data_IF_783434267889
#
_entry.id   IF_783434267889
#
_cell.length_a   1.000
_cell.length_b   1.000
_cell.length_c   1.000
_cell.angle_alpha   90.00
_cell.angle_beta   90.00
_cell.angle_gamma   90.00
#
_symmetry.space_group_name_H-M   'P 1'
#
loop_
_entity.id
_entity.type
_entity.pdbx_description
1 polymer ?
#
# COMPACT_ATOMS: atom_id res chain seq x y z
N UNK A 1 37.52 -4.17 7.20
CA UNK A 1 36.26 -4.52 8.13
C UNK A 1 35.88 -3.31 8.79
N UNK A 2 34.65 -2.69 8.21
CA UNK A 2 33.58 -1.83 8.32
C UNK A 2 32.56 -2.20 7.98
N UNK A 3 31.60 -2.81 8.08
CA UNK A 3 30.47 -3.26 7.78
C UNK A 3 29.11 -2.41 7.50
N UNK A 4 28.98 -1.29 6.15
CA UNK A 4 28.28 -0.36 6.53
C UNK A 4 27.27 -1.39 5.87
N UNK A 5 26.40 -1.67 7.04
CA UNK A 5 24.59 -2.49 6.71
C UNK A 5 24.09 -1.24 6.22
N UNK A 6 23.50 -1.82 4.97
CA UNK A 6 21.77 -0.71 4.25
C UNK A 6 21.03 0.03 5.20
N UNK A 7 20.83 1.40 4.95
CA UNK A 7 19.96 1.73 5.92
C UNK A 7 19.06 1.47 5.21
N UNK A 8 18.01 0.72 6.47
CA UNK A 8 16.53 0.80 6.32
C UNK A 8 15.64 1.90 5.67
N UNK A 9 14.39 1.48 5.37
CA UNK A 9 13.42 2.61 4.80
C UNK A 9 12.76 3.39 6.02
N UNK A 10 13.36 4.59 6.62
CA UNK A 10 12.67 5.05 7.54
C UNK A 10 11.69 5.84 6.69
N UNK A 11 10.53 5.11 6.75
CA UNK A 11 9.22 5.78 6.20
C UNK A 11 8.39 5.19 6.85
N UNK A 12 8.05 5.28 8.18
CA UNK A 12 6.56 4.24 8.88
C UNK A 12 7.09 3.34 9.84
N UNK A 13 7.02 3.61 10.86
CA UNK A 13 7.15 2.84 12.06
C UNK A 13 6.27 2.56 12.55
N UNK A 14 5.18 2.05 12.52
CA UNK A 14 4.26 1.33 13.72
C UNK A 14 4.88 1.42 14.83
N UNK A 15 4.22 2.42 15.66
CA UNK A 15 4.58 2.55 17.72
C UNK A 15 4.23 4.12 17.73
N UNK A 16 4.22 5.12 16.57
CA UNK A 16 3.81 6.52 16.59
C UNK A 16 2.31 6.37 17.08
N UNK A 17 1.37 6.29 16.97
CA UNK A 17 0.37 6.41 17.57
C UNK A 17 -0.22 5.59 19.21
N UNK A 18 0.72 4.75 19.43
CA UNK A 18 0.49 3.60 20.67
C UNK A 18 1.22 4.54 21.81
N UNK A 19 2.36 5.63 21.66
CA UNK A 19 2.90 6.27 23.04
C UNK A 19 2.13 7.74 23.21
N UNK A 20 1.74 8.17 22.05
CA UNK A 20 1.40 9.60 22.30
C UNK A 20 0.02 9.95 23.24
N UNK A 21 -0.64 9.02 23.42
CA UNK A 21 -2.23 9.04 24.07
C UNK A 21 -2.57 8.84 24.89
N UNK A 22 -1.76 7.71 25.77
CA UNK A 22 -1.86 6.80 26.71
C UNK A 22 -1.32 6.99 27.91
N UNK A 23 -0.49 7.53 28.23
CA UNK A 23 0.81 7.65 29.07
C UNK A 23 0.94 6.57 29.77
N UNK A 24 0.71 5.50 28.74
CA UNK A 24 0.68 3.75 29.41
C UNK A 24 1.50 2.85 28.78
N UNK A 25 2.74 2.73 29.08
CA UNK A 25 3.74 1.47 28.26
C UNK A 25 3.16 -0.07 28.02
N UNK A 26 2.13 -0.49 28.88
CA UNK A 26 1.61 -1.33 28.68
C UNK A 26 -0.30 -1.55 28.38
N UNK A 27 -0.44 -0.21 27.93
CA UNK A 27 -1.36 -0.16 27.17
C UNK A 27 -2.09 -1.47 25.73
N UNK A 28 -3.38 -1.78 25.69
CA UNK A 28 -3.53 -2.65 24.33
C UNK A 28 -4.67 -1.45 23.90
N UNK A 29 -4.08 -0.23 23.21
CA UNK A 29 -5.53 0.46 21.97
C UNK A 29 -5.75 -0.03 21.33
N UNK A 30 -7.12 0.57 20.50
CA UNK A 30 -7.98 -0.71 19.68
C UNK A 30 -7.37 -0.46 18.56
N UNK A 31 -6.58 0.70 17.99
CA UNK A 31 -5.38 0.76 16.83
C UNK A 31 -4.52 -0.25 16.81
N UNK A 32 -4.12 -0.71 18.30
CA UNK A 32 -3.01 -1.81 18.53
C UNK A 32 -3.60 -3.30 17.93
N UNK A 33 -4.74 -3.39 18.67
CA UNK A 33 -5.40 -4.78 18.59
C UNK A 33 -6.20 -5.09 17.14
N UNK A 34 -6.38 -4.13 16.51
CA UNK A 34 -6.42 -3.93 15.26
C UNK A 34 -5.48 -4.40 14.25
N UNK A 35 -4.61 -3.62 14.10
CA UNK A 35 -3.23 -3.25 13.43
C UNK A 35 -2.69 -5.15 13.94
N UNK A 36 -2.57 -5.93 14.95
CA UNK A 36 -1.83 -7.02 15.34
C UNK A 36 -2.91 -8.04 14.53
N UNK A 37 -4.29 -7.83 14.82
CA UNK A 37 -5.07 -8.78 14.42
C UNK A 37 -4.77 -9.11 12.94
N UNK A 38 -5.10 -8.43 12.10
CA UNK A 38 -4.97 -7.86 10.63
C UNK A 38 -3.54 -8.66 10.12
N UNK A 39 -2.11 -8.40 10.89
CA UNK A 39 -1.17 -8.96 10.87
C UNK A 39 -0.93 -10.19 10.73
N UNK A 40 -1.60 -10.75 11.63
CA UNK A 40 -1.42 -12.14 12.31
C UNK A 40 -2.47 -13.01 10.96
N UNK A 41 -3.48 -12.68 10.90
CA UNK A 41 -4.35 -13.35 9.84
C UNK A 41 -3.48 -13.35 8.43
N UNK A 42 -3.20 -12.09 7.99
CA UNK A 42 -2.23 -11.96 6.73
C UNK A 42 -1.40 -13.02 6.90
N UNK A 43 -0.64 -13.58 8.28
CA UNK A 43 0.60 -14.27 8.18
C UNK A 43 -0.02 -15.92 8.08
N UNK A 44 -1.07 -15.89 8.93
CA UNK A 44 -1.59 -17.04 8.57
C UNK A 44 -2.15 -17.78 7.27
N UNK A 45 -2.47 -16.82 6.78
CA UNK A 45 -3.14 -17.29 5.30
C UNK A 45 -1.86 -17.42 4.38
N UNK A 46 -0.76 -16.31 4.39
CA UNK A 46 0.41 -16.66 3.62
C UNK A 46 1.27 -17.94 4.15
N UNK A 47 1.01 -18.05 5.12
CA UNK A 47 1.77 -19.72 5.44
C UNK A 47 0.87 -20.88 5.21
N UNK A 48 -0.49 -21.01 5.20
CA UNK A 48 -1.63 -22.07 4.36
C UNK A 48 -0.95 -22.28 2.90
N UNK A 49 -1.14 -20.79 2.24
CA UNK A 49 -1.05 -20.85 0.84
C UNK A 49 0.51 -21.51 0.07
N UNK A 50 2.06 -20.96 1.31
CA UNK A 50 2.92 -21.80 1.19
C UNK A 50 3.34 -23.26 1.00
N UNK A 51 2.61 -23.29 2.35
CA UNK A 51 2.22 -25.01 2.72
C UNK A 51 1.36 -25.52 1.59
N UNK A 52 0.34 -25.40 0.90
CA UNK A 52 0.14 -25.95 -0.27
C UNK A 52 0.87 -25.88 -1.42
N UNK A 53 1.50 -25.11 -1.83
CA UNK A 53 2.30 -24.90 -3.01
C UNK A 53 4.03 -25.72 -2.70
N UNK A 54 4.38 -26.78 -1.88
CA UNK A 54 5.43 -27.55 -1.50
C UNK A 54 6.68 -26.79 -1.53
N UNK A 55 6.70 -25.18 -1.45
CA UNK A 55 7.79 -24.50 -1.22
C UNK A 55 8.25 -24.96 0.31
N UNK A 56 9.20 -25.65 0.13
CA UNK A 56 9.97 -26.03 1.26
C UNK A 56 11.68 -24.96 1.56
N UNK A 57 10.94 -23.91 2.39
CA UNK A 57 12.37 -23.06 2.80
C UNK A 57 11.85 -21.94 3.84
N UNK A 58 12.10 -22.15 4.74
CA UNK A 58 11.91 -20.64 5.49
C UNK A 58 12.09 -19.53 5.12
N UNK A 59 11.57 -19.03 4.29
CA UNK A 59 11.70 -17.14 3.63
C UNK A 59 10.44 -16.52 4.34
N UNK A 60 11.52 -15.43 4.98
CA UNK A 60 10.62 -14.50 6.33
C UNK A 60 9.73 -13.43 5.01
N UNK A 61 9.10 -13.87 5.38
CA UNK A 61 7.59 -13.66 4.78
C UNK A 61 7.33 -11.74 5.29
N UNK A 62 7.81 -11.33 3.97
CA UNK A 62 8.03 -9.62 4.06
C UNK A 62 6.52 -8.63 3.54
N UNK A 63 5.72 -8.54 4.22
CA UNK A 63 4.80 -7.54 4.38
C UNK A 63 4.95 -6.40 3.64
N UNK A 64 4.36 -6.43 2.35
CA UNK A 64 4.65 -4.67 1.57
C UNK A 64 4.61 -3.42 2.41
N UNK A 65 4.35 -2.42 1.74
CA UNK A 65 4.22 -0.97 1.59
C UNK A 65 2.75 -0.95 1.48
N UNK A 66 2.05 -1.73 0.71
CA UNK A 66 0.86 -1.78 0.01
C UNK A 66 -0.35 -2.32 1.25
N UNK A 67 0.24 -3.37 1.82
CA UNK A 67 -0.32 -4.30 3.13
C UNK A 67 -0.26 -3.18 4.15
N UNK A 68 0.50 -2.22 4.51
CA UNK A 68 0.41 -1.47 5.60
C UNK A 68 -0.34 -0.55 5.47
N UNK A 69 -0.22 0.13 4.26
CA UNK A 69 -1.54 1.12 3.60
C UNK A 69 -2.80 1.07 3.95
N UNK A 70 -3.42 -0.42 3.31
CA UNK A 70 -4.71 -0.87 4.06
C UNK A 70 -4.34 -1.46 5.13
N UNK A 71 -3.29 -1.64 6.37
CA UNK A 71 -3.88 -2.10 7.65
C UNK A 71 -4.14 -0.49 8.34
N UNK A 72 -3.16 0.65 7.58
CA UNK A 72 -3.70 1.80 8.45
C UNK A 72 -5.03 2.62 8.26
N UNK A 73 -5.05 2.36 6.54
CA UNK A 73 -6.86 2.22 6.09
C UNK A 73 -7.91 2.24 7.42
N UNK A 74 -7.95 0.87 7.42
CA UNK A 74 -8.47 0.64 9.00
C UNK A 74 -8.15 0.97 10.29
N UNK A 75 -6.96 1.16 10.66
CA UNK A 75 -6.90 1.63 12.08
C UNK A 75 -7.12 3.29 12.05
N UNK A 76 -6.83 3.94 10.78
CA UNK A 76 -7.86 5.56 11.36
C UNK A 76 -8.69 5.12 11.20
N UNK A 77 -9.79 4.54 10.27
CA UNK A 77 -11.34 4.22 10.36
C UNK A 77 -11.88 3.75 11.71
N UNK A 78 -10.80 2.96 12.84
CA UNK A 78 -10.98 2.69 13.94
C UNK A 78 -10.92 3.36 14.81
N UNK A 79 -9.87 4.36 14.72
CA UNK A 79 -9.76 5.82 15.90
C UNK A 79 -10.16 6.80 15.67
N UNK A 80 -11.16 6.94 14.15
CA UNK A 80 -11.98 7.84 13.82
C UNK A 80 -13.25 8.00 14.63
N UNK A 81 -13.82 6.63 15.26
CA UNK A 81 -14.81 6.76 15.48
C UNK A 81 -15.15 7.42 17.04
N UNK A 82 -13.74 7.44 18.04
CA UNK A 82 -13.52 8.39 18.59
C UNK A 82 -13.55 10.14 18.69
N UNK A 83 -13.35 10.28 17.55
CA UNK A 83 -12.88 11.68 17.41
C UNK A 83 -14.28 12.50 15.63
N UNK A 84 -14.58 11.81 14.96
CA UNK A 84 -15.71 11.93 14.63
C UNK A 84 -17.31 12.61 15.15
N UNK A 85 -17.54 13.61 15.01
CA UNK A 85 -18.56 14.65 15.46
C UNK A 85 -20.17 13.47 15.21
N UNK A 86 -19.79 12.86 14.41
CA UNK A 86 -21.00 11.65 13.67
C UNK A 86 -21.51 10.73 14.74
N UNK A 87 -19.73 10.36 15.10
CA UNK A 87 -19.90 9.20 15.91
C UNK A 87 -19.75 9.16 17.73
N UNK A 88 -18.30 9.99 17.69
CA UNK A 88 -17.48 10.10 18.87
C UNK A 88 -18.67 10.25 20.88
N UNK A 89 -19.88 10.62 20.16
CA UNK A 89 -21.01 10.88 21.20
C UNK A 89 -22.12 10.19 20.98
N UNK A 90 -21.79 9.03 20.18
CA UNK A 90 -23.69 8.22 19.85
C UNK A 90 -22.97 6.98 20.73
N UNK A 91 -24.22 6.52 21.92
CA UNK A 91 -23.48 5.27 22.59
C UNK A 91 -24.15 4.15 21.51
N UNK A 92 -24.20 4.18 20.50
CA UNK A 92 -24.42 2.87 19.78
C UNK A 92 -23.31 2.60 19.09
N UNK A 93 -22.46 3.38 18.80
CA UNK A 93 -21.18 2.96 18.26
C UNK A 93 -20.33 2.31 19.58
N UNK A 94 -20.51 2.89 20.30
CA UNK A 94 -19.52 2.94 21.96
C UNK A 94 -19.73 1.63 23.13
N UNK A 95 -21.48 1.14 22.48
CA UNK A 95 -21.76 0.74 23.44
C UNK A 95 -22.10 0.72 25.02
N UNK A 96 -22.49 2.31 24.43
CA UNK A 96 -22.43 3.12 26.31
C UNK A 96 -24.11 2.80 26.09
N UNK A 97 -24.68 3.04 27.49
CA UNK A 97 -25.58 4.14 27.85
C UNK A 97 -26.85 2.49 28.08
N UNK A 98 -26.53 1.22 28.17
CA UNK A 98 -26.95 0.49 28.13
C UNK A 98 -28.06 -0.05 26.72
N UNK A 99 -27.30 0.85 25.56
CA UNK A 99 -27.70 0.37 24.02
C UNK A 99 -27.69 -0.85 23.19
N UNK A 100 -26.96 -2.04 24.26
CA UNK A 100 -26.66 -3.58 23.69
C UNK A 100 -27.04 -3.70 22.10
N UNK A 101 -28.69 -3.74 22.42
CA UNK A 101 -29.36 -4.40 21.18
C UNK A 101 -29.26 -3.60 20.04
N UNK A 102 -29.01 -2.14 20.13
CA UNK A 102 -29.06 -1.21 19.12
C UNK A 102 -27.48 -1.04 18.40
N UNK A 103 -26.49 -1.13 19.17
CA UNK A 103 -25.47 -1.84 18.74
C UNK A 103 -25.11 -3.07 17.96
N UNK A 104 -25.74 -3.94 18.41
CA UNK A 104 -25.20 -5.33 17.40
C UNK A 104 -26.15 -5.20 16.18
N UNK A 105 -27.31 -4.81 16.46
CA UNK A 105 -28.00 -4.13 15.13
C UNK A 105 -26.75 -3.39 14.28
N UNK A 106 -26.01 -2.38 14.44
CA UNK A 106 -25.38 -1.92 13.60
C UNK A 106 -24.11 -2.82 13.72
N UNK A 107 -24.00 -3.28 14.39
CA UNK A 107 -22.71 -4.37 14.13
C UNK A 107 -23.07 -4.88 12.91
N UNK A 108 -24.19 -5.44 12.77
CA UNK A 108 -24.48 -6.64 12.09
C UNK A 108 -24.79 -6.16 10.35
N UNK A 109 -25.26 -4.55 10.15
CA UNK A 109 -25.31 -3.39 9.42
C UNK A 109 -23.91 -3.49 8.71
N UNK A 110 -23.14 -3.36 9.58
CA UNK A 110 -21.58 -3.57 9.08
C UNK A 110 -21.02 -3.70 8.86
N UNK A 111 -21.32 -5.30 9.07
CA UNK A 111 -21.32 -6.68 8.88
C UNK A 111 -21.39 -7.50 7.35
N UNK A 112 -22.46 -6.52 6.88
CA UNK A 112 -23.66 -6.77 5.58
C UNK A 112 -22.71 -5.65 4.69
N UNK A 113 -21.83 -4.33 5.26
CA UNK A 113 -21.70 -3.51 4.26
C UNK A 113 -20.44 -4.35 3.92
N UNK A 114 -19.25 -4.63 4.94
CA UNK A 114 -18.40 -5.12 4.48
C UNK A 114 -18.17 -6.62 2.97
N UNK A 115 -19.38 -7.26 3.88
CA UNK A 115 -19.62 -8.22 2.66
C UNK A 115 -19.67 -7.62 1.21
N UNK A 116 -20.62 -6.80 1.51
CA UNK A 116 -20.83 -6.47 -0.24
C UNK A 116 -19.97 -5.50 -0.68
N UNK A 117 -19.24 -4.81 -0.29
CA UNK A 117 -18.11 -3.96 -0.29
C UNK A 117 -16.80 -4.98 -1.20
N UNK A 118 -16.46 -5.92 -0.03
CA UNK A 118 -15.27 -7.14 -0.73
C UNK A 118 -16.34 -7.25 -1.89
N UNK A 119 -17.27 -8.09 -2.16
CA UNK A 119 -17.87 -8.56 -3.35
C UNK A 119 -17.80 -7.97 -4.53
N UNK A 120 -18.01 -6.44 -4.39
CA UNK A 120 -18.28 -5.63 -5.25
C UNK A 120 -17.09 -4.82 -5.26
N UNK A 121 -15.68 -5.68 -4.81
CA UNK A 121 -14.48 -5.10 -5.09
C UNK A 121 -14.14 -3.71 -5.02
N UNK A 122 -14.87 -3.00 -3.58
CA UNK A 122 -14.61 -1.98 -3.34
C UNK A 122 -14.09 -1.74 -1.82
N UNK A 123 -13.24 -2.02 -1.87
CA UNK A 123 -11.71 -2.65 -0.44
C UNK A 123 -11.58 -0.93 0.04
N UNK A 124 -11.82 -0.31 -0.06
CA UNK A 124 -11.63 1.02 0.15
C UNK A 124 -12.38 1.24 1.32
N UNK A 125 -13.96 1.03 0.53
CA UNK A 125 -15.37 1.01 1.78
C UNK A 125 -15.25 -0.46 2.44
N UNK A 126 -14.64 -1.43 1.70
CA UNK A 126 -14.78 -2.62 2.95
C UNK A 126 -13.75 -2.35 4.02
N UNK A 127 -13.07 -1.49 4.17
CA UNK A 127 -11.70 -1.36 4.92
C UNK A 127 -11.97 -0.18 5.95
N UNK A 128 -13.01 0.84 5.54
CA UNK A 128 -13.26 1.91 6.26
C UNK A 128 -14.32 1.49 6.99
N UNK A 129 -15.50 0.33 7.02
CA UNK A 129 -16.86 0.12 7.44
C UNK A 129 -15.87 -1.42 8.40
N UNK A 130 -15.00 -1.79 8.04
CA UNK A 130 -14.13 -2.74 8.91
C UNK A 130 -13.25 -2.20 10.40
N UNK A 131 -12.98 -1.35 10.28
CA UNK A 131 -12.41 -0.27 11.42
C UNK A 131 -13.89 0.31 11.96
N UNK A 132 -14.72 0.82 12.45
CA UNK A 132 -15.67 0.94 12.63
C UNK A 132 -16.06 -0.30 13.33
N UNK A 133 -16.52 -1.24 12.83
CA UNK A 133 -17.06 -2.73 13.32
C UNK A 133 -16.12 -3.43 14.45
N UNK A 134 -15.07 -3.32 14.19
CA UNK A 134 -13.51 -3.29 14.87
C UNK A 134 -13.75 -2.79 16.34
N UNK A 135 -13.56 -1.21 16.31
CA UNK A 135 -13.74 0.23 16.99
C UNK A 135 -14.86 -0.61 17.89
N UNK A 136 -16.31 -0.70 17.56
CA UNK A 136 -17.28 -0.92 18.72
C UNK A 136 -17.41 -2.31 19.00
N UNK A 137 -16.69 -3.49 18.74
CA UNK A 137 -16.75 -4.81 19.23
C UNK A 137 -15.39 -4.50 19.87
N UNK A 138 -14.17 -3.74 20.68
CA UNK A 138 -13.53 -3.94 21.30
C UNK A 138 -14.11 -2.78 22.15
N UNK A 139 -15.10 -1.87 22.23
CA UNK A 139 -15.95 -0.72 23.15
C UNK A 139 -16.41 -2.29 23.85
N UNK A 140 -17.41 -3.20 23.15
CA UNK A 140 -18.25 -3.87 23.99
C UNK A 140 -17.39 -5.03 24.90
N UNK A 141 -15.98 -5.20 24.84
CA UNK A 141 -15.37 -5.80 25.94
C UNK A 141 -14.83 -4.73 27.16
N UNK A 142 -14.70 -3.52 26.51
CA UNK A 142 -14.43 -2.74 28.01
C UNK A 142 -15.54 -2.09 28.40
N UNK A 143 -16.75 -1.58 27.82
CA UNK A 143 -17.83 -0.66 27.72
C UNK A 143 -18.92 -1.45 28.51
N UNK A 144 -19.57 -2.95 28.71
CA UNK A 144 -20.05 -3.86 28.72
C UNK A 144 -19.75 -4.42 30.33
N UNK A 145 -20.59 -5.32 30.81
CA UNK A 145 -20.56 -5.86 32.21
C UNK A 145 -19.93 -7.51 31.79
N UNK A 146 -19.80 -8.02 30.35
CA UNK A 146 -19.00 -9.07 29.93
C UNK A 146 -18.07 -9.92 30.97
N UNK A 147 -17.21 -8.63 31.35
CA UNK A 147 -16.01 -9.42 31.64
C UNK A 147 -16.11 -9.42 33.19
N UNK A 148 -17.16 -8.29 33.99
CA UNK A 148 -17.40 -8.34 35.30
C UNK A 148 -18.10 -9.51 35.65
N UNK A 149 -19.32 -10.32 34.34
CA UNK A 149 -19.62 -11.53 34.42
C UNK A 149 -19.55 -12.69 34.79
N UNK A 150 -17.83 -12.38 34.89
CA UNK A 150 -16.78 -13.75 34.86
C UNK A 150 -16.69 -14.08 33.62
N UNK A 151 -17.49 -13.77 32.36
CA UNK A 151 -17.51 -14.25 30.86
C UNK A 151 -15.87 -13.97 30.20
N UNK A 152 -15.32 -15.30 29.78
CA UNK A 152 -13.71 -15.24 29.35
C UNK A 152 -13.87 -16.13 28.11
N UNK A 153 -15.09 -15.51 27.16
CA UNK A 153 -14.52 -16.29 25.88
C UNK A 153 -15.48 -15.11 25.27
N UNK A 154 -15.73 -15.12 23.47
CA UNK A 154 -16.20 -14.10 22.74
C UNK A 154 -17.30 -14.59 22.51
N UNK A 155 -18.40 -13.49 22.82
CA UNK A 155 -19.53 -13.53 22.72
C UNK A 155 -20.16 -13.29 21.11
N UNK A 156 -20.45 -14.75 20.79
CA UNK A 156 -20.61 -15.02 19.04
C UNK A 156 -21.71 -14.15 18.87
N UNK A 157 -23.03 -14.19 20.03
CA UNK A 157 -24.01 -13.75 19.51
C UNK A 157 -23.85 -12.03 18.93
N UNK A 158 -22.69 -11.03 19.06
CA UNK A 158 -22.72 -10.03 18.57
C UNK A 158 -22.75 -10.41 16.54
N UNK A 159 -22.05 -10.91 16.27
CA UNK A 159 -22.32 -10.88 14.90
C UNK A 159 -23.08 -12.63 14.18
N UNK A 160 -23.85 -13.19 15.22
CA UNK A 160 -23.95 -14.64 14.90
C UNK A 160 -25.41 -14.25 15.55
N UNK A 161 -26.42 -13.69 14.80
CA UNK A 161 -27.86 -13.73 15.50
C UNK A 161 -28.61 -15.19 15.66
N UNK A 162 -28.05 -16.03 15.87
CA UNK A 162 -28.63 -17.53 15.51
C UNK A 162 -28.02 -18.19 16.64
N UNK A 163 -26.98 -17.46 17.42
CA UNK A 163 -26.44 -17.54 18.82
C UNK A 163 -27.23 -17.27 19.94
N UNK A 164 -27.33 -17.85 20.99
CA UNK A 164 -27.70 -17.59 22.31
C UNK A 164 -27.69 -16.42 22.93
N UNK A 165 -28.62 -15.22 23.33
CA UNK A 165 -28.32 -13.73 23.53
C UNK A 165 -28.31 -14.21 25.23
N UNK A 166 -27.09 -13.53 25.45
CA UNK A 166 -26.74 -13.10 26.97
C UNK A 166 -27.56 -11.64 27.85
N UNK A 167 -28.24 -11.59 28.87
CA UNK A 167 -28.50 -10.41 29.39
C UNK A 167 -27.40 -9.80 30.12
N UNK A 168 -26.73 -8.93 29.18
CA UNK A 168 -25.88 -7.87 29.53
C UNK A 168 -26.76 -6.81 30.23
N UNK A 169 -26.39 -6.48 31.75
CA UNK A 169 -27.10 -5.84 32.65
C UNK A 169 -27.45 -4.61 32.82
N UNK A 170 -28.84 -3.60 32.68
CA UNK A 170 -29.57 -3.15 32.59
C UNK A 170 -29.26 -1.61 33.72
N UNK A 171 -28.22 -1.67 33.84
CA UNK A 171 -27.61 -0.49 35.12
C UNK A 171 -26.45 0.33 34.83
N UNK A 172 -26.10 -0.01 34.13
CA UNK A 172 -24.06 1.02 33.82
C UNK A 172 -24.08 2.01 32.67
N UNK A 173 -23.36 2.95 33.27
CA UNK A 173 -22.70 4.48 33.05
C UNK A 173 -21.35 3.56 32.70
N UNK A 174 -21.23 4.19 31.81
CA UNK A 174 -19.51 4.40 30.85
C UNK A 174 -18.77 4.49 32.16
N UNK A 175 -19.35 5.52 33.26
CA UNK A 175 -18.51 6.37 34.53
C UNK A 175 -16.99 6.27 34.70
N UNK A 176 -15.93 7.22 33.11
CA UNK A 176 -15.44 7.73 33.21
C UNK A 176 -15.93 9.63 33.45
N UNK A 177 -14.52 10.21 33.39
CA UNK A 177 -14.48 11.35 33.90
C UNK A 177 -15.09 12.47 32.74
N UNK A 178 -15.22 12.08 31.82
CA UNK A 178 -15.82 12.53 30.33
C UNK A 178 -17.06 11.84 30.18
N UNK A 179 -17.91 11.11 30.87
CA UNK A 179 -18.89 10.42 30.54
C UNK A 179 -20.31 11.39 31.07
N UNK A 180 -20.76 12.05 30.33
CA UNK A 180 -21.88 12.83 30.65
C UNK A 180 -23.11 12.11 31.11
N UNK A 181 -23.17 10.71 31.20
CA UNK A 181 -24.51 9.61 31.33
C UNK A 181 -23.78 9.30 32.99
N UNK A 182 -22.83 9.68 33.95
CA UNK A 182 -22.12 9.37 34.82
C UNK A 182 -22.87 9.67 36.29
N UNK A 183 -23.76 10.63 36.01
CA UNK A 183 -25.24 10.90 37.06
C UNK A 183 -26.77 10.10 36.80
N UNK A 184 -26.23 9.97 36.01
CA UNK A 184 -28.08 9.17 35.74
C UNK A 184 -28.01 7.44 36.28
N UNK A 185 -29.29 7.43 37.10
CA UNK A 185 -29.50 6.50 38.22
C UNK A 185 -28.38 4.67 37.67
N UNK A 186 -27.77 4.65 36.61
CA UNK A 186 -26.38 3.73 36.39
C UNK A 186 -25.38 3.90 37.58
N UNK A 187 -25.42 3.60 38.74
CA UNK A 187 -24.61 4.25 39.65
C UNK A 187 -23.20 2.94 39.38
N UNK A 188 -21.85 3.15 38.85
CA UNK A 188 -21.12 2.44 39.02
C UNK A 188 -20.19 2.62 37.11
N UNK A 189 -19.65 2.96 37.15
CA UNK A 189 -18.93 3.30 36.07
C UNK A 189 -17.82 1.46 35.41
N UNK A 190 -18.31 1.12 34.22
CA UNK A 190 -17.90 -0.50 33.93
C UNK A 190 -16.50 0.08 33.14
N UNK A 191 -16.15 0.93 32.96
CA UNK A 191 -15.10 1.59 31.89
C UNK A 191 -13.46 0.25 32.53
N UNK A 192 -12.88 0.28 31.37
CA UNK A 192 -11.68 -1.02 31.03
C UNK A 192 -10.86 -0.22 30.25
N UNK A 193 -10.61 0.62 29.84
CA UNK A 193 -10.19 1.36 28.53
C UNK A 193 -8.84 1.17 28.86
N UNK A 194 -8.07 1.61 29.95
CA UNK A 194 -7.06 1.94 30.41
C UNK A 194 -6.52 0.77 31.53
N UNK A 195 -5.54 0.60 31.99
CA UNK A 195 -4.74 0.33 33.33
C UNK A 195 -4.83 0.97 34.38
N UNK A 196 -5.10 2.29 34.15
CA UNK A 196 -5.19 3.96 35.13
C UNK A 196 -6.12 3.34 35.71
N UNK A 197 -6.29 3.68 37.02
CA UNK A 197 -6.66 3.54 38.55
C UNK A 197 -7.70 5.07 38.06
N UNK A 198 -7.10 5.80 37.90
CA UNK A 198 -7.55 7.21 37.67
C UNK A 198 -8.49 7.30 36.11
N UNK A 199 -8.80 6.70 35.59
CA UNK A 199 -9.43 6.69 33.98
C UNK A 199 -10.59 5.49 33.86
N UNK A 200 -9.70 4.52 34.36
CA UNK A 200 -10.73 3.37 34.59
C UNK A 200 -11.61 2.94 35.33
N UNK A 201 -12.81 2.93 36.33
CA UNK A 201 -12.22 2.13 37.45
C UNK A 201 -12.53 0.73 37.73
N UNK A 202 -12.81 0.61 36.61
CA UNK A 202 -12.46 -0.91 36.12
C UNK A 202 -11.08 -1.59 35.62
N UNK A 203 -10.37 -0.80 36.13
CA UNK A 203 -8.82 -0.56 35.15
C UNK A 203 -8.24 -1.95 35.19
N UNK A 204 -8.29 -3.07 36.21
CA UNK A 204 -7.94 -4.10 36.90
C UNK A 204 -8.55 -5.30 35.74
N UNK A 205 -9.74 -4.93 35.18
CA UNK A 205 -10.19 -5.82 34.10
C UNK A 205 -9.72 -5.45 33.01
N UNK A 206 -8.78 -4.58 33.22
CA UNK A 206 -8.29 -3.80 31.15
C UNK A 206 -7.59 -5.19 30.16
N UNK A 207 -6.28 -5.86 31.02
CA UNK A 207 -6.43 -6.96 30.44
C UNK A 207 -7.30 -8.53 29.45
N UNK A 208 -7.86 -8.28 30.81
CA UNK A 208 -9.06 -9.40 30.31
C UNK A 208 -9.88 -9.02 28.97
N UNK A 209 -10.25 -7.78 29.31
CA UNK A 209 -11.27 -6.89 28.18
C UNK A 209 -10.26 -7.09 27.20
N UNK A 210 -9.17 -6.59 26.77
CA UNK A 210 -8.24 -6.66 25.78
C UNK A 210 -7.98 -8.03 25.22
N UNK A 211 -7.97 -8.51 25.86
CA UNK A 211 -7.65 -10.30 24.97
C UNK A 211 -9.06 -11.02 24.76
N UNK A 212 -10.16 -10.24 25.11
CA UNK A 212 -11.33 -11.07 24.76
C UNK A 212 -11.80 -9.69 23.13
N UNK A 213 -11.50 -8.65 23.45
CA UNK A 213 -11.21 -8.14 22.17
C UNK A 213 -10.29 -7.99 21.54
N UNK A 214 -9.11 -8.67 21.29
CA UNK A 214 -8.38 -9.17 20.44
C UNK A 214 -8.55 -10.72 20.07
N UNK A 215 -9.58 -11.67 20.91
CA UNK A 215 -10.03 -12.62 20.17
C UNK A 215 -11.30 -12.56 18.99
N UNK A 216 -11.97 -11.34 19.56
CA UNK A 216 -13.04 -11.18 19.20
C UNK A 216 -12.67 -10.58 17.30
N UNK A 217 -11.98 -9.30 17.58
CA UNK A 217 -11.43 -8.91 16.29
C UNK A 217 -10.29 -10.18 15.50
N UNK A 218 -10.17 -11.14 16.13
CA UNK A 218 -9.91 -12.08 15.31
C UNK A 218 -10.62 -13.47 14.48
N UNK A 219 -11.56 -13.72 15.20
CA UNK A 219 -13.19 -14.19 15.31
C UNK A 219 -13.65 -13.66 13.85
N UNK A 220 -13.48 -12.06 13.79
CA UNK A 220 -14.63 -11.31 12.79
C UNK A 220 -13.74 -11.46 11.53
N UNK A 221 -12.33 -11.43 11.51
CA UNK A 221 -10.93 -11.84 10.16
C UNK A 221 -11.14 -13.43 9.57
N UNK A 222 -11.34 -14.24 10.50
CA UNK A 222 -11.76 -15.73 9.92
C UNK A 222 -13.35 -16.03 9.51
N UNK A 223 -14.34 -15.20 10.11
CA UNK A 223 -15.62 -15.85 9.82
C UNK A 223 -15.27 -14.38 8.34
N UNK A 224 -15.42 -13.62 8.11
CA UNK A 224 -14.42 -12.87 7.09
C UNK A 224 -14.01 -13.66 5.75
N UNK A 225 -13.34 -14.56 6.60
CA UNK A 225 -12.10 -15.16 5.35
C UNK A 225 -13.03 -16.27 4.89
N UNK A 226 -13.81 -16.86 5.83
CA UNK A 226 -14.35 -17.94 5.63
C UNK A 226 -15.67 -17.57 4.70
N UNK A 227 -16.61 -16.21 4.80
CA UNK A 227 -17.69 -16.00 4.13
C UNK A 227 -17.33 -15.15 2.49
N UNK A 228 -16.47 -14.70 2.14
CA UNK A 228 -16.11 -13.92 1.06
C UNK A 228 -15.46 -14.74 0.36
N UNK A 229 -14.42 -15.73 0.78
CA UNK A 229 -13.17 -17.07 0.37
C UNK A 229 -11.82 -15.84 0.19
N UNK A 230 -10.56 -16.67 0.11
CA UNK A 230 -9.33 -16.50 -0.05
C UNK A 230 -8.82 -15.36 -1.28
N UNK A 231 -9.74 -15.62 -2.05
CA UNK A 231 -9.68 -14.75 -3.54
C UNK A 231 -10.52 -13.03 -3.27
N UNK A 232 -11.57 -13.15 -2.32
CA UNK A 232 -12.26 -11.79 -2.59
C UNK A 232 -11.84 -11.40 -0.99
N UNK A 233 -11.03 -12.15 -0.15
CA UNK A 233 -10.27 -11.64 0.93
C UNK A 233 -9.08 -10.76 0.92
N UNK A 234 -8.75 -10.19 -0.79
CA UNK A 234 -7.79 -9.26 -1.03
C UNK A 234 -8.14 -7.68 -0.07
N UNK A 235 -8.58 -7.82 0.73
CA UNK A 235 -8.98 -6.66 1.08
C UNK A 235 -7.42 -6.18 2.43
N UNK A 236 -6.47 -6.89 2.40
CA UNK A 236 -5.53 -6.90 2.57
C UNK A 236 -4.04 -6.66 1.61
N UNK A 237 -4.37 -7.18 0.78
CA UNK A 237 -3.49 -7.55 -0.54
C UNK A 237 -3.95 -6.78 -1.39
N UNK A 238 -3.38 -5.80 -1.43
CA UNK A 238 -3.52 -4.62 -2.76
C UNK A 238 -2.71 -5.55 -3.54
N UNK A 239 -3.29 -6.47 -4.56
CA UNK A 239 -2.66 -6.42 -6.14
C UNK A 239 -2.87 -5.49 -6.70
N UNK A 240 -1.96 -4.04 -6.51
CA UNK A 240 -1.67 -2.91 -7.09
C UNK A 240 -1.39 -3.23 -8.48
N UNK A 241 -2.65 -3.10 -9.22
CA UNK A 241 -2.50 -2.97 -10.86
C UNK A 241 -1.39 -2.56 -11.51
N UNK A 242 -0.10 -3.21 -12.12
CA UNK A 242 0.96 -2.59 -12.67
C UNK A 242 0.55 -0.75 -12.72
N UNK A 243 1.49 -0.37 -12.76
CA UNK A 243 1.50 0.86 -13.47
C UNK A 243 2.19 1.07 -14.82
N UNK A 244 2.36 1.40 -15.63
CA UNK A 244 2.71 2.04 -16.99
C UNK A 244 3.91 3.16 -16.51
N UNK A 245 4.81 3.16 -16.71
CA UNK A 245 6.09 4.17 -16.22
C UNK A 245 6.84 4.66 -16.99
N UNK A 246 7.38 5.96 -17.54
CA UNK A 246 8.28 6.50 -18.32
C UNK A 246 9.19 6.93 -17.58
N UNK A 247 10.25 7.08 -17.96
CA UNK A 247 11.27 7.48 -17.78
C UNK A 247 11.98 8.48 -18.65
N UNK A 248 12.25 9.62 -19.29
CA UNK A 248 12.71 10.47 -20.45
C UNK A 248 13.33 11.26 -20.22
N UNK A 249 14.65 11.22 -20.67
CA UNK A 249 15.90 11.89 -20.82
C UNK A 249 15.37 12.91 -21.54
N UNK A 250 15.47 14.75 -20.92
CA UNK A 250 15.11 15.76 -21.10
C UNK A 250 16.37 16.64 -21.55
N UNK A 251 17.50 16.30 -21.54
CA UNK A 251 18.88 16.75 -22.06
C UNK A 251 18.71 17.10 -23.18
N UNK A 252 19.50 18.54 -23.72
CA UNK A 252 19.28 19.24 -24.63
C UNK A 252 19.85 18.66 -26.00
N UNK A 253 20.84 16.89 -25.91
CA UNK A 253 20.90 16.09 -27.32
C UNK A 253 19.69 15.15 -27.23
N UNK A 254 18.66 15.39 -26.66
CA UNK A 254 17.60 14.43 -27.24
C UNK A 254 16.90 15.47 -27.89
N UNK A 255 17.14 16.73 -28.15
CA UNK A 255 15.86 17.77 -29.03
C UNK A 255 15.74 16.84 -30.05
N UNK A 256 16.17 16.46 -30.85
CA UNK A 256 15.76 15.31 -32.29
C UNK A 256 14.72 15.01 -32.02
N UNK A 257 15.35 13.55 -30.86
CA UNK A 257 14.85 12.83 -30.57
C UNK A 257 13.72 13.05 -29.67
N UNK A 258 13.24 13.61 -28.70
CA UNK A 258 12.36 13.71 -27.84
C UNK A 258 10.53 13.72 -28.08
N UNK A 259 10.46 14.20 -29.57
CA UNK A 259 9.35 14.06 -30.04
C UNK A 259 8.69 12.55 -30.92
N UNK A 260 10.28 11.88 -30.84
CA UNK A 260 9.77 10.74 -31.40
C UNK A 260 9.67 10.00 -29.70
N UNK A 261 9.96 9.90 -29.14
CA UNK A 261 10.04 9.57 -27.81
C UNK A 261 8.42 9.96 -27.03
N UNK A 262 7.81 10.60 -27.25
CA UNK A 262 6.74 11.10 -26.79
C UNK A 262 5.64 10.20 -28.17
N UNK A 263 5.61 10.62 -29.38
CA UNK A 263 4.71 9.85 -30.16
C UNK A 263 5.01 7.89 -30.02
N UNK A 264 6.49 7.73 -29.08
CA UNK A 264 6.49 6.14 -28.73
C UNK A 264 5.34 5.68 -27.39
N UNK A 265 5.69 6.62 -26.56
CA UNK A 265 5.11 6.91 -25.31
C UNK A 265 3.34 6.72 -25.70
N UNK A 266 3.31 7.53 -26.32
CA UNK A 266 1.49 7.22 -27.07
C UNK A 266 1.06 6.24 -27.08
N UNK A 267 2.23 5.47 -28.42
CA UNK A 267 1.09 4.44 -29.22
C UNK A 267 1.37 3.05 -27.88
N UNK A 268 2.47 3.07 -27.54
CA UNK A 268 1.82 2.43 -26.12
C UNK A 268 0.82 2.57 -25.20
N UNK A 269 1.21 3.54 -24.35
CA UNK A 269 -0.25 4.23 -23.51
C UNK A 269 -1.66 3.74 -24.58
N UNK A 270 -1.49 3.92 -25.87
CA UNK A 270 -3.08 3.04 -26.79
C UNK A 270 -2.97 1.85 -26.53
N UNK A 271 -1.90 1.03 -27.26
CA UNK A 271 -2.03 -0.38 -27.20
C UNK A 271 -2.07 -0.87 -25.57
N UNK A 272 -2.12 -0.48 -24.57
CA UNK A 272 -2.30 -0.74 -23.54
C UNK A 272 -3.81 -0.41 -22.99
N UNK A 273 -4.32 0.80 -23.63
CA UNK A 273 -5.92 1.05 -22.99
C UNK A 273 -6.45 0.11 -23.70
N UNK A 274 -6.30 -0.33 -25.36
CA UNK A 274 -7.15 -1.29 -26.07
C UNK A 274 -7.34 -2.79 -25.43
N UNK A 275 -6.12 -3.14 -24.31
CA UNK A 275 -6.06 -4.54 -23.62
C UNK A 275 -6.93 -4.87 -22.62
N UNK A 276 -7.16 -6.17 -22.04
CA UNK A 276 -8.11 -5.97 -21.24
C UNK A 276 -7.39 -5.47 -19.86
N UNK A 277 -6.09 -4.87 -19.92
CA UNK A 277 -5.18 -5.35 -18.81
C UNK A 277 -4.70 -3.52 -18.55
N UNK A 278 -6.01 -3.08 -18.26
CA UNK A 278 -5.82 -1.40 -18.18
C UNK A 278 -4.62 -1.33 -17.51
N UNK A 279 -3.91 0.02 -17.17
CA UNK A 279 -2.56 0.02 -16.52
C UNK A 279 -3.67 1.20 -15.37
N UNK A 280 -3.00 0.65 -14.03
CA UNK A 280 -4.04 1.17 -12.99
C UNK A 280 -3.46 2.83 -12.93
N UNK A 281 -2.07 3.26 -13.11
CA UNK A 281 -1.49 3.87 -13.20
C UNK A 281 -0.45 4.64 -14.01
N UNK A 282 -0.30 5.95 -14.44
CA UNK A 282 0.55 6.00 -15.28
C UNK A 282 1.68 7.31 -14.71
N UNK A 283 3.04 7.14 -14.59
CA UNK A 283 4.07 8.00 -14.25
C UNK A 283 5.13 8.18 -15.14
N UNK A 284 5.64 9.75 -14.48
CA UNK A 284 6.38 10.20 -15.91
C UNK A 284 7.55 10.64 -15.06
N UNK A 285 8.89 10.43 -15.33
CA UNK A 285 9.96 10.77 -14.13
C UNK A 285 11.00 11.21 -15.80
N UNK A 286 10.83 12.47 -15.91
CA UNK A 286 11.56 13.22 -16.22
C UNK A 286 13.19 13.57 -16.08
N UNK A 287 14.32 13.51 -16.71
CA UNK A 287 15.46 13.46 -15.87
C UNK A 287 16.60 14.11 -16.50
N UNK A 288 17.25 15.73 -16.33
CA UNK A 288 17.65 16.65 -16.42
C UNK A 288 18.69 16.70 -15.28
N UNK A 289 19.64 17.67 -15.40
CA UNK A 289 20.23 18.32 -14.10
C UNK A 289 19.52 19.58 -14.02
N UNK A 290 19.12 19.98 -12.89
CA UNK A 290 18.46 18.90 -12.38
C UNK A 290 17.32 18.31 -12.12
N UNK A 291 17.03 17.10 -11.39
CA UNK A 291 15.87 16.25 -11.49
C UNK A 291 14.43 16.92 -11.90
N UNK A 292 13.70 16.00 -12.74
CA UNK A 292 12.20 17.54 -12.33
C UNK A 292 11.48 16.42 -11.39
N UNK A 293 10.80 16.70 -11.13
CA UNK A 293 9.56 16.25 -10.19
C UNK A 293 8.80 15.07 -11.13
N UNK A 294 8.57 14.11 -10.25
CA UNK A 294 7.60 12.97 -11.14
C UNK A 294 5.91 13.35 -10.91
N UNK A 295 5.75 13.09 -12.03
CA UNK A 295 4.52 13.14 -12.34
C UNK A 295 3.35 11.49 -12.57
N UNK A 296 2.13 12.05 -11.64
CA UNK A 296 1.56 10.93 -11.02
C UNK A 296 0.07 11.13 -11.84
N UNK A 297 -0.89 10.34 -12.60
CA UNK A 297 -1.90 10.60 -13.45
C UNK A 297 -1.94 8.88 -13.39
N UNK A 298 -3.86 9.22 -13.29
CA UNK A 298 -5.06 8.17 -13.37
C UNK A 298 -5.33 8.16 -14.80
N UNK A 299 -5.68 9.16 -15.34
CA UNK A 299 -5.94 9.74 -16.45
C UNK A 299 -5.42 9.56 -17.52
N UNK A 300 -5.36 8.70 -18.85
CA UNK A 300 -4.11 8.53 -19.68
C UNK A 300 -4.28 9.89 -20.64
N UNK A 301 -5.26 11.07 -20.88
CA UNK A 301 -5.22 11.91 -21.46
C UNK A 301 -4.97 13.51 -20.63
N UNK A 302 -5.29 13.36 -19.18
CA UNK A 302 -4.22 14.27 -18.51
C UNK A 302 -2.72 13.80 -18.46
N UNK A 303 -2.39 12.44 -18.64
CA UNK A 303 -0.73 12.06 -18.57
C UNK A 303 -0.50 12.41 -19.75
N UNK A 304 -0.96 12.60 -20.97
CA UNK A 304 -0.50 12.51 -22.53
C UNK A 304 0.00 14.14 -22.84
N UNK A 305 -1.07 15.47 -22.20
CA UNK A 305 -1.58 16.55 -22.21
C UNK A 305 0.07 16.76 -21.15
N UNK A 306 0.42 16.25 -20.44
CA UNK A 306 1.56 16.71 -19.50
C UNK A 306 2.95 16.22 -20.19
N UNK A 307 2.70 14.99 -20.39
CA UNK A 307 4.16 14.92 -21.56
C UNK A 307 4.54 15.66 -22.76
N UNK A 308 3.41 16.40 -23.53
CA UNK A 308 3.50 17.05 -24.20
C UNK A 308 4.63 18.56 -23.95
N UNK A 309 3.80 19.22 -22.50
CA UNK A 309 5.14 19.78 -21.81
C UNK A 309 6.26 19.65 -22.14
N UNK A 310 7.38 18.42 -22.11
CA UNK A 310 8.12 17.81 -22.41
C UNK A 310 9.22 18.72 -23.04
N UNK A 311 10.37 19.45 -22.67
CA UNK A 311 11.03 20.33 -23.58
C UNK A 311 12.37 19.42 -23.27
N UNK A 312 12.95 18.79 -24.44
CA UNK A 312 14.68 18.62 -24.76
C UNK A 312 15.80 20.11 -24.07
N UNK A 313 16.15 20.17 -23.24
CA UNK A 313 16.90 21.91 -22.44
C UNK A 313 17.58 21.61 -21.37
N UNK A 314 18.46 22.01 -21.30
CA UNK A 314 19.85 22.11 -20.24
C UNK A 314 20.75 20.88 -20.97
N UNK A 315 21.06 20.43 -19.51
CA UNK A 315 22.31 19.21 -19.47
C UNK A 315 23.95 19.50 -20.09
N UNK A 316 24.55 18.79 -19.70
CA UNK A 316 25.83 18.63 -19.64
C UNK A 316 26.57 17.45 -20.88
N UNK A 317 27.81 17.75 -20.75
CA UNK A 317 27.89 16.55 -21.67
C UNK A 317 27.83 15.03 -21.44
N UNK A 318 27.57 14.02 -22.29
CA UNK A 318 27.27 12.86 -21.57
C UNK A 318 28.81 12.54 -20.33
N UNK A 319 28.34 11.44 -19.57
CA UNK A 319 26.99 10.72 -19.39
C UNK A 319 26.26 11.41 -18.42
N UNK A 320 24.97 10.86 -18.36
CA UNK A 320 23.79 11.22 -17.66
C UNK A 320 23.05 10.59 -16.38
N UNK A 321 22.36 11.17 -15.53
CA UNK A 321 22.03 10.43 -13.78
C UNK A 321 20.79 9.13 -14.75
N UNK A 322 20.67 8.37 -15.27
CA UNK A 322 19.82 7.42 -15.50
C UNK A 322 19.28 6.54 -14.46
N UNK A 323 20.30 6.20 -13.85
CA UNK A 323 19.93 5.21 -12.69
C UNK A 323 19.17 5.63 -11.65
N UNK A 324 19.25 6.70 -11.27
CA UNK A 324 18.52 7.51 -10.38
C UNK A 324 17.68 7.99 -10.63
N UNK A 325 16.80 8.10 -12.04
CA UNK A 325 15.77 8.49 -12.21
C UNK A 325 14.93 6.83 -12.28
N UNK A 326 15.58 6.11 -12.72
CA UNK A 326 14.87 4.59 -12.41
C UNK A 326 14.82 3.97 -11.14
N UNK A 327 15.90 4.42 -10.35
CA UNK A 327 15.16 4.20 -8.77
C UNK A 327 13.93 5.29 -8.04
N UNK A 328 13.99 6.19 -9.11
CA UNK A 328 13.12 6.94 -8.46
C UNK A 328 11.51 6.76 -9.22
N UNK A 329 11.66 6.10 -10.31
CA UNK A 329 11.03 5.50 -10.96
C UNK A 329 10.05 4.09 -10.60
N UNK A 330 11.23 3.09 -10.06
CA UNK A 330 10.72 1.93 -9.14
C UNK A 330 10.04 2.22 -7.93
N UNK A 331 10.82 2.82 -7.20
CA UNK A 331 10.12 3.59 -5.65
C UNK A 331 8.64 3.98 -5.61
N UNK A 332 8.40 4.99 -6.47
CA UNK A 332 7.10 4.89 -7.03
C UNK A 332 6.09 4.56 -7.80
N UNK A 333 6.82 3.05 -8.62
CA UNK A 333 5.54 2.79 -8.94
C UNK A 333 5.29 1.28 -8.19
N UNK A 334 4.26 0.19 -8.35
CA UNK A 334 3.52 -0.84 -7.82
C UNK A 334 4.58 -2.41 -8.25
N UNK A 335 4.53 -3.13 -7.22
CA UNK A 335 5.29 -4.19 -7.99
C UNK A 335 4.90 -5.03 -9.43
N UNK A 336 5.71 -5.39 -10.39
CA UNK A 336 5.24 -5.81 -11.74
C UNK A 336 4.71 -4.80 -12.99
N UNK A 337 5.30 -3.58 -12.54
CA UNK A 337 5.14 -2.29 -13.31
C UNK A 337 5.95 -2.44 -14.92
N UNK A 338 5.61 -2.02 -15.50
CA UNK A 338 6.45 -1.96 -16.40
C UNK A 338 7.05 -0.49 -16.71
N UNK A 339 8.58 -0.23 -17.13
CA UNK A 339 9.16 0.75 -16.94
C UNK A 339 9.92 0.77 -18.86
N UNK A 340 9.16 1.74 -18.96
CA UNK A 340 10.30 2.12 -20.31
C UNK A 340 11.28 3.21 -20.46
N UNK A 341 12.28 3.10 -21.11
CA UNK A 341 13.33 4.53 -20.23
C UNK A 341 14.22 5.06 -21.94
N UNK A 342 13.83 6.04 -22.15
CA UNK A 342 14.20 6.65 -23.42
C UNK A 342 15.55 7.40 -22.68
N UNK A 343 16.65 7.30 -23.55
CA UNK A 343 17.67 7.75 -23.46
C UNK A 343 18.55 8.05 -24.46
N UNK A 344 19.50 8.64 -25.11
CA UNK A 344 20.75 9.05 -25.55
C UNK A 344 22.11 8.58 -25.17
N UNK A 345 22.29 8.41 -23.90
CA UNK A 345 23.14 8.88 -23.32
C UNK A 345 23.63 7.73 -21.89
N UNK A 346 24.94 6.92 -21.97
CA UNK A 346 25.13 6.07 -20.85
C UNK A 346 25.12 6.94 -19.59
N UNK A 347 24.77 5.55 -18.58
CA UNK A 347 25.02 6.50 -17.19
C UNK A 347 25.88 6.81 -16.35
N UNK A 348 25.88 7.65 -15.55
CA UNK A 348 26.91 8.72 -15.30
C UNK A 348 26.99 8.07 -13.50
N UNK A 349 26.01 7.86 -13.18
CA UNK A 349 25.63 6.92 -11.94
C UNK A 349 25.82 5.39 -11.38
N UNK A 350 26.48 5.19 -12.48
CA UNK A 350 26.78 3.39 -12.62
C UNK A 350 26.81 2.76 -11.07
N UNK A 351 27.59 3.12 -10.20
CA UNK A 351 27.63 2.81 -8.57
C UNK A 351 26.36 2.91 -8.04
N UNK A 352 24.66 3.02 -8.90
CA UNK A 352 23.92 2.66 -8.02
C UNK A 352 23.10 1.30 -8.58
N UNK A 353 23.98 0.73 -10.12
CA UNK A 353 23.47 -0.23 -10.63
C UNK A 353 23.42 -1.89 -9.76
N UNK A 354 23.69 -1.98 -8.64
CA UNK A 354 23.44 -3.12 -7.54
C UNK A 354 22.25 -2.68 -6.80
N UNK A 355 22.11 -1.28 -6.50
CA UNK A 355 21.18 -1.14 -5.86
C UNK A 355 19.64 -0.75 -6.99
N UNK A 356 19.70 -0.65 -7.85
CA UNK A 356 18.56 -0.42 -9.06
C UNK A 356 18.05 -1.92 -9.45
N UNK A 357 18.96 -2.66 -9.57
CA UNK A 357 19.04 -4.04 -9.79
C UNK A 357 18.23 -5.12 -9.07
N UNK A 358 18.65 -4.32 -7.64
CA UNK A 358 18.13 -5.18 -6.04
C UNK A 358 16.25 -5.00 -6.31
N UNK A 359 15.99 -3.68 -6.21
CA UNK A 359 14.97 -3.17 -6.24
C UNK A 359 13.83 -3.38 -7.44
N UNK A 360 14.38 -3.60 -8.67
CA UNK A 360 13.77 -4.09 -10.00
C UNK A 360 13.71 -5.69 -9.54
N UNK A 361 14.40 -6.19 -8.77
CA UNK A 361 14.25 -7.45 -8.60
C UNK A 361 12.96 -8.10 -7.96
N UNK A 362 12.88 -6.90 -6.21
CA UNK A 362 11.98 -6.93 -5.43
C UNK A 362 10.95 -6.87 -6.27
N UNK A 363 10.49 -5.89 -6.56
CA UNK A 363 9.31 -5.26 -7.14
C UNK A 363 9.09 -5.91 -8.54
N UNK A 364 9.76 -7.22 -9.10
CA UNK A 364 9.44 -8.00 -10.17
C UNK A 364 9.16 -6.80 -11.36
N UNK A 365 9.39 -5.77 -10.93
CA UNK A 365 9.52 -4.93 -12.73
C UNK A 365 10.16 -4.85 -13.89
N UNK A 366 9.62 -4.71 -14.78
CA UNK A 366 10.12 -4.98 -16.60
C UNK A 366 10.50 -3.70 -16.80
N UNK A 367 11.59 -3.71 -17.28
CA UNK A 367 12.40 -2.57 -17.78
C UNK A 367 13.38 -2.72 -18.91
N UNK A 368 12.17 -2.06 -20.15
CA UNK A 368 12.53 -1.72 -21.46
C UNK A 368 13.37 -0.58 -21.69
N UNK A 369 15.20 -0.23 -22.59
CA UNK A 369 15.27 0.86 -22.81
C UNK A 369 14.98 1.01 -23.99
N UNK A 370 14.93 1.85 -24.76
CA UNK A 370 15.05 2.30 -25.76
C UNK A 370 16.06 3.72 -26.23
N UNK A 371 16.93 3.26 -26.53
CA UNK A 371 17.84 3.59 -27.05
C UNK A 371 18.28 5.00 -28.05
N UNK A 372 18.50 5.80 -28.04
CA UNK A 372 19.19 6.09 -29.58
C UNK A 372 20.54 6.52 -29.47
N UNK A 373 20.91 5.68 -30.74
CA UNK A 373 22.23 5.79 -31.37
C UNK A 373 22.39 6.60 -32.57
N UNK A 374 22.58 7.73 -32.28
CA UNK A 374 23.06 8.73 -33.54
C UNK A 374 24.68 8.40 -33.95
N UNK A 375 24.31 8.05 -35.36
CA UNK A 375 26.50 7.61 -35.94
C UNK A 375 26.75 9.19 -36.41
N UNK A 376 25.87 10.12 -36.81
CA UNK A 376 26.71 11.54 -37.02
C UNK A 376 27.27 11.95 -35.80
N UNK A 377 27.05 11.72 -34.90
CA UNK A 377 27.86 12.26 -33.25
C UNK A 377 29.05 11.57 -33.52
N UNK A 378 29.37 10.14 -33.91
CA UNK A 378 30.34 9.50 -33.91
C UNK A 378 31.68 10.72 -35.13
N UNK A 379 30.71 11.13 -36.27
CA UNK A 379 31.63 11.47 -37.17
C UNK A 379 32.09 13.13 -36.65
N UNK A 380 31.12 13.63 -36.00
CA UNK A 380 31.36 15.12 -34.91
C UNK A 380 32.37 14.99 -33.67
N UNK A 381 32.16 14.28 -32.93
CA UNK A 381 33.04 14.15 -31.69
C UNK A 381 33.97 13.65 -32.00
N UNK A 382 34.56 13.48 -33.59
CA UNK A 382 36.38 13.13 -34.03
C UNK A 382 36.98 14.03 -33.78
N UNK A 383 36.77 15.65 -33.56
CA UNK A 383 37.43 17.00 -33.13
C UNK A 383 37.69 17.20 -31.90
N UNK A 384 36.77 17.00 -30.60
CA UNK A 384 37.19 17.42 -29.33
C UNK A 384 36.90 16.22 -28.63
N UNK A 385 37.37 15.51 -27.50
CA UNK A 385 37.33 14.69 -26.83
C UNK A 385 37.19 13.27 -26.81
N UNK A 386 37.32 12.59 -25.64
CA UNK A 386 38.23 10.82 -25.55
C UNK A 386 36.69 10.22 -26.00
N UNK A 387 36.79 8.76 -26.77
CA UNK A 387 36.72 8.25 -27.38
C UNK A 387 35.14 7.11 -26.59
N UNK A 388 34.31 7.67 -26.48
CA UNK A 388 33.02 6.70 -25.84
C UNK A 388 33.26 5.33 -25.96
N UNK A 389 33.58 4.16 -24.80
CA UNK A 389 33.56 3.20 -24.97
C UNK A 389 32.68 2.23 -25.86
N UNK A 390 32.73 0.97 -26.78
CA UNK A 390 32.06 0.65 -27.50
C UNK A 390 30.39 -0.26 -26.42
N UNK A 391 31.21 -0.49 -25.09
CA UNK A 391 30.26 -1.45 -24.37
C UNK A 391 29.26 0.03 -23.24
N UNK A 392 29.18 0.95 -23.60
CA UNK A 392 28.58 2.45 -22.42
C UNK A 392 27.04 1.81 -22.56
N UNK A 393 26.54 1.21 -23.20
CA UNK A 393 25.27 0.71 -22.84
C UNK A 393 25.02 -0.94 -22.28
N UNK A 394 26.14 -1.51 -21.86
CA UNK A 394 26.20 -2.74 -21.41
C UNK A 394 25.63 -2.65 -20.34
N UNK A 395 25.34 -1.86 -18.95
CA UNK A 395 24.31 -2.02 -18.08
C UNK A 395 23.24 -1.85 -18.05
N UNK A 396 22.47 -0.98 -19.02
CA UNK A 396 21.08 -1.20 -19.34
C UNK A 396 20.75 -2.58 -19.87
N UNK A 397 21.47 -3.23 -20.98
CA UNK A 397 21.00 -4.44 -21.64
C UNK A 397 21.36 -5.29 -20.26
N UNK A 398 22.12 -5.70 -19.96
CA UNK A 398 22.14 -6.30 -18.65
C UNK A 398 21.09 -6.13 -17.67
N UNK A 399 20.61 -4.96 -17.41
CA UNK A 399 19.39 -4.53 -16.05
C UNK A 399 18.01 -4.90 -17.43
N UNK A 400 18.11 -4.85 -18.01
CA UNK A 400 16.65 -5.45 -18.91
C UNK A 400 16.44 -6.68 -19.05
N UNK A 401 17.51 -7.47 -19.16
CA UNK A 401 17.74 -9.00 -19.61
C UNK A 401 17.30 -9.56 -18.01
N UNK A 402 17.62 -8.78 -17.30
CA UNK A 402 17.52 -9.46 -15.52
C UNK A 402 16.03 -8.63 -14.78
N UNK A 403 15.49 -7.85 -15.44
CA UNK A 403 14.02 -7.88 -15.59
C UNK A 403 12.92 -8.44 -16.35
N UNK A 404 13.59 -8.95 -17.41
CA UNK A 404 12.16 -9.52 -18.25
C UNK A 404 12.39 -8.71 -19.29
N UNK A 405 12.71 -7.39 -19.30
CA UNK A 405 12.63 -6.74 -20.30
C UNK A 405 13.91 -6.81 -21.54
N UNK A 406 14.06 -5.59 -22.09
CA UNK A 406 14.73 -5.31 -23.33
C UNK A 406 15.17 -3.84 -23.68
N UNK A 407 16.68 -4.51 -24.36
CA UNK A 407 17.26 -2.72 -25.09
C UNK A 407 17.13 -2.89 -26.38
N UNK A 408 16.41 -1.72 -27.19
CA UNK A 408 16.32 -1.33 -27.91
C UNK A 408 16.99 -0.29 -28.52
N UNK A 409 18.04 -0.47 -29.53
CA UNK A 409 18.58 0.67 -29.98
C UNK A 409 18.16 1.33 -31.40
N UNK A 410 17.95 2.42 -31.62
CA UNK A 410 17.20 2.85 -32.30
C UNK A 410 18.11 3.91 -33.19
N UNK A 411 17.50 4.08 -34.30
CA UNK A 411 18.44 5.38 -35.27
C UNK A 411 17.74 6.24 -35.38
N UNK A 412 17.67 7.75 -35.91
CA UNK A 412 16.66 8.93 -36.37
C UNK A 412 15.82 8.66 -37.86
N UNK A 413 16.54 7.70 -38.51
CA UNK A 413 15.36 7.42 -39.43
C UNK A 413 14.36 5.71 -39.23
N UNK A 414 14.43 5.21 -37.85
CA UNK A 414 13.99 4.08 -37.56
C UNK A 414 12.62 4.59 -36.64
N UNK A 415 12.37 5.75 -36.41
CA UNK A 415 10.98 6.35 -35.92
C UNK A 415 9.81 5.62 -36.29
N UNK A 416 9.96 5.49 -37.23
CA UNK A 416 8.55 4.78 -37.91
C UNK A 416 8.25 2.93 -38.14
N UNK A 417 9.10 2.47 -38.07
CA UNK A 417 9.78 0.97 -38.54
C UNK A 417 10.00 -0.10 -36.92
N UNK A 418 9.96 0.67 -36.01
CA UNK A 418 10.09 -0.30 -34.78
C UNK A 418 8.82 -0.54 -33.80
N UNK A 419 7.29 0.16 -34.26
CA UNK A 419 6.65 -0.28 -33.52
C UNK A 419 6.05 -1.48 -33.68
N UNK A 420 6.61 -1.96 -34.75
CA UNK A 420 5.98 -3.49 -34.69
C UNK A 420 7.03 -4.72 -34.09
N UNK A 421 8.05 -4.05 -33.20
CA UNK A 421 8.61 -5.20 -32.55
C UNK A 421 8.52 -5.13 -30.80
N UNK A 422 8.11 -3.61 -30.30
CA UNK A 422 7.41 -4.29 -29.34
C UNK A 422 6.11 -4.89 -28.92
N UNK A 423 5.55 -4.75 -30.20
CA UNK A 423 4.32 -5.80 -30.40
C UNK A 423 4.37 -6.65 -30.71
N UNK A 424 5.35 -7.29 -31.34
CA UNK A 424 5.30 -9.07 -30.93
C UNK A 424 6.21 -9.14 -30.13
N UNK A 425 6.59 -8.93 -29.27
CA UNK A 425 7.13 -9.29 -28.07
C UNK A 425 6.28 -9.22 -26.61
N UNK A 426 5.42 -8.41 -26.79
CA UNK A 426 4.64 -8.19 -25.64
C UNK A 426 3.03 -8.82 -26.01
N UNK A 427 2.96 -9.71 -26.93
CA UNK A 427 1.98 -10.56 -27.44
C UNK A 427 1.83 -11.83 -27.34
N UNK A 428 3.10 -12.44 -26.63
CA UNK A 428 3.35 -13.84 -26.38
C UNK A 428 3.27 -14.29 -24.98
N UNK A 429 2.15 -15.16 -24.80
CA UNK A 429 2.19 -15.76 -23.13
C UNK A 429 1.15 -14.86 -22.43
#
# INVERSE_FOLDING_TARGET
CLLVLASPCKGFFPDFWTNFLTLSLNSYTHQYITEQAIRNITLEILRETTKQNGAHGEKEIRLDCAFWRAVRDVVISNSEMDSKRATKFDPVYHFDSEQVDSSITMLQEFWNRIVLSIQAEQYDSARHALGQLFHSIQDFYSHSNWVEMGKRSVYLHLLQPDEPAFPVANKCSHGGILDSSRHQSAKGGINKDTPSLLFSPHHYLHVEAATLASEATMMVLRDLKDTVGLKAFLLFSVKQVPALVFVMDTTGSMFEEITAAKLRAHSIIQSRADSTKQPGKFLLVPFHDPFGPVFESDDPNQFMEHMETLVALGGGDEPEMCLSAIQLALTHSPPNSEIFVFTDASPKDSYLFDAVKALTLEKRSKITFLLTQDQRRRRRKRSSKIPLSPDRFSLYSTLSVLSGGMAVFTTNSDIHSVSTIVEDNTAVD
#
